data_IF_384717251883
#
_entry.id   IF_384717251883
#
_cell.length_a   1.000
_cell.length_b   1.000
_cell.length_c   1.000
_cell.angle_alpha   90.00
_cell.angle_beta   90.00
_cell.angle_gamma   90.00
#
_symmetry.space_group_name_H-M   'P 1'
#
loop_
_entity.id
_entity.type
_entity.pdbx_description
1 polymer ?
#
# COMPACT_ATOMS: atom_id res chain seq x y z
N UNK A 1 19.54 3.66 -14.53
CA UNK A 1 19.30 2.81 -13.97
C UNK A 1 18.95 3.62 -12.27
N UNK A 2 17.91 2.98 -11.69
CA UNK A 2 17.73 2.96 -10.22
C UNK A 2 18.86 3.09 -9.47
N UNK A 3 18.13 4.01 -8.15
CA UNK A 3 19.79 4.05 -7.49
C UNK A 3 19.58 3.26 -6.11
N UNK A 4 18.06 3.57 -5.73
CA UNK A 4 17.13 3.26 -4.28
C UNK A 4 15.82 2.69 -4.70
N UNK A 5 15.51 1.74 -3.95
CA UNK A 5 13.89 1.15 -4.28
C UNK A 5 13.37 0.85 -3.11
N UNK A 6 12.31 1.22 -2.94
CA UNK A 6 11.14 0.80 -1.99
C UNK A 6 10.24 -0.02 -2.46
N UNK A 7 10.48 -1.52 -1.75
CA UNK A 7 9.00 -2.48 -2.48
C UNK A 7 8.53 -2.28 -1.18
N UNK A 8 7.32 -2.14 -1.70
CA UNK A 8 5.83 -2.00 -0.64
C UNK A 8 4.90 -2.85 -1.33
N UNK A 9 4.59 -3.86 -0.16
CA UNK A 9 3.46 -4.78 -0.16
C UNK A 9 1.99 -3.70 0.38
N UNK A 10 1.01 -3.78 -0.63
CA UNK A 10 -0.09 -3.50 -0.33
C UNK A 10 -0.57 -4.31 0.47
N UNK A 11 -1.78 -3.75 1.08
CA UNK A 11 -3.58 -4.99 1.60
C UNK A 11 -2.78 -5.52 3.42
N UNK A 12 -2.14 -5.01 3.86
CA UNK A 12 -1.60 -5.64 4.85
C UNK A 12 -3.17 -5.49 5.96
N UNK A 13 -3.42 -5.97 6.64
CA UNK A 13 -4.83 -6.11 7.38
C UNK A 13 -5.32 -6.90 6.89
N UNK A 14 -5.90 -7.25 5.50
CA UNK A 14 -6.78 -7.53 4.46
C UNK A 14 -7.74 -9.42 5.17
N UNK A 15 -6.29 -9.63 5.09
CA UNK A 15 -6.18 -11.64 6.20
C UNK A 15 -5.19 -11.63 6.88
N UNK A 16 -5.07 -12.56 7.82
CA UNK A 16 -4.14 -13.12 7.89
C UNK A 16 -3.10 -13.87 7.27
N UNK A 17 -3.32 -14.37 6.30
CA UNK A 17 -2.54 -14.64 5.16
C UNK A 17 -1.47 -13.97 4.65
N UNK A 18 -2.35 -13.00 4.12
CA UNK A 18 -2.15 -11.39 3.75
C UNK A 18 -0.81 -10.58 4.44
N UNK A 19 -0.99 -10.91 6.13
CA UNK A 19 -0.28 -10.11 7.11
C UNK A 19 1.08 -11.01 7.32
N UNK A 20 0.77 -12.83 7.09
CA UNK A 20 2.27 -13.38 7.54
C UNK A 20 2.72 -13.78 5.80
N UNK A 21 2.33 -13.48 4.70
CA UNK A 21 2.65 -13.46 3.61
C UNK A 21 3.85 -11.87 3.37
N UNK A 22 3.47 -10.89 3.70
CA UNK A 22 4.19 -10.00 3.43
C UNK A 22 5.58 -9.60 4.86
N UNK A 23 5.18 -10.16 5.85
CA UNK A 23 5.72 -10.23 7.04
C UNK A 23 7.61 -11.03 6.71
N UNK A 24 6.69 -12.79 6.27
CA UNK A 24 7.55 -13.68 5.19
C UNK A 24 8.53 -12.72 4.52
N UNK A 25 8.02 -12.05 2.97
CA UNK A 25 8.41 -11.29 2.39
C UNK A 25 9.71 -10.53 2.56
N UNK A 26 9.62 -9.67 3.94
CA UNK A 26 10.11 -8.72 4.62
C UNK A 26 11.59 -9.86 5.18
N UNK A 27 11.38 -10.16 5.80
CA UNK A 27 12.14 -11.62 7.18
C UNK A 27 13.56 -12.34 5.44
N UNK A 28 12.44 -12.40 4.50
CA UNK A 28 13.39 -13.66 3.72
C UNK A 28 13.62 -12.75 2.53
N UNK A 29 12.62 -12.01 1.79
CA UNK A 29 12.91 -11.44 0.48
C UNK A 29 14.13 -10.20 0.99
N UNK A 30 12.81 -9.08 -0.52
CA UNK A 30 13.99 -8.20 -0.96
C UNK A 30 12.76 -7.07 -0.41
N UNK A 31 11.46 -6.94 0.69
CA UNK A 31 10.17 -6.39 0.81
C UNK A 31 10.98 -5.86 1.70
N UNK A 32 10.80 -4.23 1.57
CA UNK A 32 11.17 -2.75 2.73
C UNK A 32 9.64 -2.02 3.49
N UNK A 33 8.50 -2.57 2.79
CA UNK A 33 7.87 -1.55 3.51
C UNK A 33 6.54 -2.04 3.00
N UNK A 34 5.21 -1.90 3.46
CA UNK A 34 3.97 -2.20 3.28
C UNK A 34 2.51 -0.83 3.81
N UNK A 35 1.51 -1.22 3.28
CA UNK A 35 0.59 -0.38 3.70
C UNK A 35 -0.52 -0.91 4.67
N UNK A 36 -0.95 -0.50 5.51
CA UNK A 36 -2.19 -0.87 6.73
C UNK A 36 -3.63 -0.67 6.26
N UNK A 37 -4.32 -1.48 6.02
CA UNK A 37 -6.02 -1.35 5.84
C UNK A 37 -6.77 -1.22 7.34
N UNK A 38 -6.28 0.09 7.77
CA UNK A 38 -7.20 0.46 9.00
C UNK A 38 -8.30 0.35 9.58
N UNK A 39 -9.47 0.34 8.63
CA UNK A 39 -10.77 -0.28 8.52
C UNK A 39 -10.96 -2.00 8.86
N UNK A 40 -9.96 -2.80 8.44
CA UNK A 40 -10.49 -3.75 8.98
C UNK A 40 -10.43 -4.53 9.86
N UNK A 41 -10.98 -5.44 10.34
CA UNK A 41 -11.96 -5.99 11.82
C UNK A 41 -10.86 -6.19 12.68
N UNK A 42 -9.60 -7.01 12.21
CA UNK A 42 -8.18 -7.71 13.22
C UNK A 42 -7.27 -6.75 13.06
N UNK A 43 -7.16 -5.63 12.73
CA UNK A 43 -6.14 -4.79 12.09
C UNK A 43 -5.03 -4.75 13.18
N UNK A 44 -5.37 -4.26 14.55
CA UNK A 44 -4.85 -4.54 15.82
C UNK A 44 -4.00 -5.28 15.90
N UNK A 45 -4.66 -6.77 15.79
CA UNK A 45 -4.19 -8.14 16.19
C UNK A 45 -3.19 -8.11 14.87
N UNK A 46 -2.95 -7.46 13.83
CA UNK A 46 -2.18 -7.71 12.80
C UNK A 46 -0.84 -7.07 13.17
N UNK A 47 -0.91 -5.64 13.62
CA UNK A 47 0.05 -4.49 13.93
C UNK A 47 0.64 -4.94 15.01
N UNK A 48 0.19 -6.17 16.05
CA UNK A 48 1.09 -6.86 17.25
C UNK A 48 2.46 -7.53 16.50
N UNK A 49 2.09 -8.02 15.54
CA UNK A 49 2.87 -8.80 14.78
C UNK A 49 3.92 -8.10 13.88
N UNK A 50 3.89 -6.98 13.68
CA UNK A 50 4.79 -5.68 12.84
C UNK A 50 6.07 -5.42 14.21
N UNK A 51 5.79 -5.73 15.65
CA UNK A 51 6.99 -5.28 16.47
C UNK A 51 8.19 -6.38 16.20
N UNK A 52 8.08 -7.31 15.92
CA UNK A 52 9.26 -8.25 15.52
C UNK A 52 9.95 -7.62 14.46
N UNK A 53 9.57 -6.83 13.91
CA UNK A 53 9.98 -6.32 12.29
C UNK A 53 10.04 -4.72 12.41
N UNK A 54 11.16 -4.30 12.98
CA UNK A 54 11.59 -2.36 13.45
C UNK A 54 12.36 -2.24 12.12
N UNK A 55 12.28 -3.09 11.12
CA UNK A 55 13.07 -2.16 9.71
C UNK A 55 12.28 -2.34 8.51
N UNK A 56 10.45 -2.19 9.02
CA UNK A 56 9.75 -2.71 8.01
C UNK A 56 8.77 -1.24 8.20
N UNK A 57 9.08 -0.69 6.54
CA UNK A 57 8.48 0.58 6.50
C UNK A 57 6.46 0.14 6.65
N UNK A 58 5.93 1.27 7.61
CA UNK A 58 4.57 1.01 7.73
C UNK A 58 3.67 1.96 6.92
N UNK A 59 2.53 1.88 6.56
CA UNK A 59 2.23 3.10 5.75
C UNK A 59 0.65 3.10 6.10
N UNK A 60 -0.36 3.68 5.49
CA UNK A 60 -1.40 3.57 5.74
C UNK A 60 -2.30 3.62 4.13
N UNK A 61 -2.54 2.93 3.73
CA UNK A 61 -3.69 2.04 2.86
C UNK A 61 -4.77 2.40 3.17
N UNK A 62 -5.02 3.55 2.29
CA UNK A 62 -6.27 4.48 2.22
C UNK A 62 -7.48 3.55 1.51
N UNK A 63 -8.38 3.26 2.22
CA UNK A 63 -9.39 2.76 1.68
C UNK A 63 -10.95 3.35 1.37
N UNK A 64 -11.77 3.36 0.92
CA UNK A 64 -13.14 3.28 0.46
C UNK A 64 -13.65 2.35 -0.64
N UNK A 65 -13.24 0.55 -0.30
CA UNK A 65 -13.36 -0.26 -1.36
C UNK A 65 -13.74 -1.29 -0.99
N UNK A 66 -13.15 -1.23 0.79
CA UNK A 66 -13.48 -3.22 0.98
C UNK A 66 -13.57 -2.71 2.62
N UNK A 67 -14.66 -3.78 3.26
CA UNK A 67 -14.78 -3.65 4.37
C UNK A 67 -15.72 -2.12 4.88
N UNK A 68 -15.96 -2.27 6.06
CA UNK A 68 -16.95 -0.61 6.83
C UNK A 68 -15.74 0.47 6.88
N UNK A 69 -16.72 1.41 6.40
CA UNK A 69 -16.10 2.57 6.93
C UNK A 69 -15.88 2.92 8.73
N UNK A 70 -14.51 3.43 8.74
CA UNK A 70 -14.52 3.92 10.49
C UNK A 70 -15.45 5.40 10.65
N UNK A 71 -16.20 6.11 10.13
CA UNK A 71 -17.00 7.72 10.64
C UNK A 71 -18.23 6.89 9.70
N UNK A 72 -19.10 8.20 9.58
CA UNK A 72 -20.56 7.77 9.13
C UNK A 72 -20.21 8.69 7.60
N UNK A 73 -20.42 8.00 6.65
CA UNK A 73 -20.29 8.15 4.95
C UNK A 73 -21.56 7.64 4.46
N UNK A 74 -21.98 8.27 3.34
CA UNK A 74 -22.59 7.97 2.19
C UNK A 74 -22.18 6.73 0.99
N UNK A 75 -20.81 7.10 0.77
CA UNK A 75 -20.93 5.82 -0.21
C UNK A 75 -20.87 4.51 0.36
N UNK A 76 -21.27 3.79 1.25
CA UNK A 76 -21.99 2.93 1.53
C UNK A 76 -23.16 1.90 0.69
N UNK A 77 -23.15 0.45 0.89
CA UNK A 77 -23.97 -0.67 0.40
C UNK A 77 -24.98 -0.75 1.52
N UNK A 78 -26.24 -1.23 1.20
CA UNK A 78 -27.16 -1.05 2.25
C UNK A 78 -26.90 -2.07 3.20
N UNK A 79 -25.86 -2.72 3.20
CA UNK A 79 -24.96 -3.58 4.47
C UNK A 79 -23.89 -2.77 5.26
N UNK A 80 -23.99 -1.69 4.63
CA UNK A 80 -23.00 -0.69 5.65
C UNK A 80 -21.62 -0.83 5.13
N UNK A 81 -21.16 -1.58 4.18
CA UNK A 81 -20.14 -1.60 3.65
C UNK A 81 -19.42 -0.94 2.64
N UNK A 82 -18.17 -0.31 2.48
CA UNK A 82 -18.02 0.78 1.30
C UNK A 82 -18.73 -0.05 0.07
N UNK A 83 -18.74 0.94 -1.10
CA UNK A 83 -19.22 0.28 -2.42
C UNK A 83 -18.02 -0.29 -3.09
N UNK A 84 -18.18 -1.23 -4.16
CA UNK A 84 -16.94 -2.04 -5.21
C UNK A 84 -16.14 -0.27 -5.99
N UNK A 85 -15.17 -0.79 -6.06
CA UNK A 85 -14.28 -0.26 -7.58
C UNK A 85 -14.52 0.48 -8.20
N UNK A 86 -15.70 -0.24 -8.79
CA UNK A 86 -16.51 -0.83 -9.80
C UNK A 86 -17.43 0.65 -10.12
N UNK A 87 -18.09 0.76 -8.78
CA UNK A 87 -19.09 2.31 -8.65
C UNK A 87 -17.93 3.31 -8.60
N UNK A 88 -16.95 3.60 -8.00
CA UNK A 88 -16.08 4.89 -8.43
C UNK A 88 -16.07 4.91 -9.83
N UNK A 89 -15.41 4.43 -10.33
CA UNK A 89 -14.64 4.13 -12.04
C UNK A 89 -15.71 4.26 -13.23
N UNK A 90 -17.09 3.86 -12.95
CA UNK A 90 -18.11 3.99 -13.64
C UNK A 90 -18.87 5.34 -13.26
N UNK A 91 -18.40 6.42 -12.05
CA UNK A 91 -18.98 7.25 -11.89
C UNK A 91 -20.50 7.28 -11.08
N UNK A 92 -20.27 5.76 -10.83
CA UNK A 92 -22.06 6.01 -10.28
C UNK A 92 -22.64 6.19 -8.74
N UNK A 93 -21.29 6.62 -8.23
CA UNK A 93 -21.22 7.45 -6.60
C UNK A 93 -20.16 8.31 -6.60
N UNK A 94 -20.85 9.62 -6.95
CA UNK A 94 -19.93 10.95 -5.76
C UNK A 94 -19.79 10.37 -4.19
N UNK A 95 -18.35 10.71 -4.54
CA UNK A 95 -17.67 10.66 -3.10
C UNK A 95 -17.45 11.91 -2.33
N UNK A 96 -18.46 12.22 -1.19
CA UNK A 96 -18.44 13.76 -0.88
C UNK A 96 -17.04 13.71 -0.27
N UNK A 97 -15.84 14.89 -0.70
CA UNK A 97 -15.07 15.25 -0.56
C UNK A 97 -14.48 15.69 1.27
N UNK A 98 -15.44 16.46 2.07
CA UNK A 98 -15.72 16.19 3.34
C UNK A 98 -15.94 15.11 3.95
N UNK A 99 -16.76 13.87 3.90
CA UNK A 99 -16.75 12.71 4.60
C UNK A 99 -15.57 11.54 3.99
N UNK A 100 -15.14 11.79 2.63
CA UNK A 100 -14.08 11.52 2.43
C UNK A 100 -12.95 11.26 3.34
N UNK A 101 -12.42 13.06 3.60
CA UNK A 101 -11.15 13.72 4.70
C UNK A 101 -11.09 13.32 5.56
N UNK A 102 -12.78 13.14 6.21
CA UNK A 102 -12.75 12.74 7.44
C UNK A 102 -12.72 11.07 7.89
N UNK A 103 -13.24 10.47 6.53
CA UNK A 103 -12.68 8.91 7.01
C UNK A 103 -11.20 8.61 6.49
N UNK A 104 -10.52 8.90 5.73
CA UNK A 104 -9.56 8.86 5.48
C UNK A 104 -8.71 9.50 7.14
N UNK A 105 -8.82 10.42 7.25
CA UNK A 105 -8.07 11.16 8.19
C UNK A 105 -8.09 9.98 9.58
N UNK A 106 -9.74 9.07 9.92
CA UNK A 106 -9.63 8.24 10.84
C UNK A 106 -8.98 7.19 10.91
N UNK A 107 -8.89 6.59 9.86
CA UNK A 107 -7.92 5.58 9.07
C UNK A 107 -6.46 5.69 9.56
N UNK A 108 -5.68 7.10 9.45
CA UNK A 108 -4.73 7.86 9.83
C UNK A 108 -4.54 7.95 11.35
N UNK A 109 -6.06 8.72 11.61
CA UNK A 109 -5.56 8.77 13.16
C UNK A 109 -5.41 7.37 14.05
N UNK A 110 -6.12 6.43 13.42
CA UNK A 110 -6.31 5.01 14.07
C UNK A 110 -5.08 4.44 14.18
N UNK A 111 -3.91 4.52 13.11
CA UNK A 111 -2.69 3.94 13.17
C UNK A 111 -1.81 4.64 14.18
N UNK A 112 -2.09 5.94 13.98
CA UNK A 112 -1.46 6.78 15.02
C UNK A 112 -1.40 6.45 16.80
N UNK A 113 -2.69 6.09 16.96
CA UNK A 113 -3.17 5.45 18.18
C UNK A 113 -2.82 4.47 18.70
N UNK A 114 -2.66 3.26 17.96
CA UNK A 114 -2.35 2.45 17.55
C UNK A 114 -0.83 2.08 18.09
N UNK A 115 0.00 2.56 17.22
CA UNK A 115 1.11 2.35 16.75
C UNK A 115 2.37 3.55 17.92
N UNK A 116 1.88 4.54 18.23
CA UNK A 116 2.31 5.92 18.81
C UNK A 116 3.13 6.39 17.96
N UNK A 117 3.28 6.37 16.72
CA UNK A 117 3.99 6.83 16.30
C UNK A 117 3.40 7.40 14.58
N UNK A 118 3.44 8.33 13.89
CA UNK A 118 3.09 8.17 12.13
C UNK A 118 3.34 7.63 11.32
N UNK A 119 2.51 7.10 10.50
CA UNK A 119 2.95 5.87 9.54
C UNK A 119 3.94 6.70 8.62
N UNK A 120 4.42 5.74 7.87
CA UNK A 120 5.98 6.18 7.07
C UNK A 120 5.56 7.09 5.86
N UNK A 121 4.30 6.58 4.97
CA UNK A 121 3.64 7.22 3.98
C UNK A 121 2.19 6.84 4.03
N UNK A 122 1.49 7.32 2.77
CA UNK A 122 0.33 6.83 2.73
C UNK A 122 0.02 6.59 0.88
N UNK A 123 -0.45 5.61 0.62
CA UNK A 123 -1.03 4.69 -0.37
C UNK A 123 -2.38 4.85 -0.52
N UNK A 124 -3.42 4.13 -1.59
CA UNK A 124 -4.57 3.34 -1.22
C UNK A 124 -4.95 2.31 -2.24
N UNK A 125 -5.78 1.42 -1.31
CA UNK A 125 -6.07 0.01 -2.10
C UNK A 125 -7.12 0.66 -3.23
N UNK A 126 -6.52 -0.18 -4.27
CA UNK A 126 -7.25 0.34 -5.71
C UNK A 126 -6.85 1.36 -6.64
N UNK A 127 -5.78 2.03 -5.82
CA UNK A 127 -5.26 3.34 -5.91
C UNK A 127 -6.72 4.68 -6.49
N UNK A 128 -7.42 4.31 -5.02
CA UNK A 128 -8.38 5.25 -5.19
C UNK A 128 -8.38 6.57 -4.53
N UNK A 129 -7.11 7.25 -4.32
CA UNK A 129 -6.25 8.53 -4.36
C UNK A 129 -6.57 9.01 -5.62
N UNK A 130 -6.28 8.25 -6.30
CA UNK A 130 -5.31 8.49 -7.91
C UNK A 130 -7.20 8.88 -8.80
N UNK A 131 -8.35 8.68 -8.01
CA UNK A 131 -9.54 8.45 -8.75
C UNK A 131 -9.96 10.31 -9.38
N UNK A 132 -10.32 10.44 -9.80
CA UNK A 132 -11.37 12.24 -9.78
C UNK A 132 -10.89 13.13 -8.62
N UNK A 133 -11.29 13.74 -7.94
CA UNK A 133 -10.72 14.95 -6.91
C UNK A 133 -10.51 14.11 -5.55
N UNK A 134 -10.22 12.83 -5.51
CA UNK A 134 -9.23 12.39 -4.42
C UNK A 134 -8.20 12.44 -3.90
N UNK A 135 -7.44 12.82 -5.20
CA UNK A 135 -6.38 13.13 -4.82
C UNK A 135 -5.65 14.72 -4.31
N UNK A 136 -6.80 14.99 -4.52
CA UNK A 136 -6.65 16.81 -3.67
C UNK A 136 -6.96 15.93 -1.82
N UNK A 137 -7.78 15.23 -1.70
CA UNK A 137 -7.95 15.07 -0.07
C UNK A 137 -6.30 14.30 0.49
N UNK A 138 -6.37 13.25 -0.71
CA UNK A 138 -5.28 12.71 0.01
C UNK A 138 -3.82 13.68 -0.19
N UNK A 139 -3.63 14.30 -0.98
CA UNK A 139 -2.50 15.63 -0.66
C UNK A 139 -2.83 16.70 0.42
N UNK A 140 -4.02 16.57 0.88
CA UNK A 140 -4.05 17.90 2.24
C UNK A 140 -3.65 16.82 3.13
N UNK A 141 -4.31 15.56 3.24
CA UNK A 141 -3.71 14.85 4.43
C UNK A 141 -2.42 14.31 4.53
N UNK A 142 -1.67 14.09 3.52
CA UNK A 142 -0.35 14.11 3.18
C UNK A 142 0.42 14.98 3.65
N UNK A 143 0.08 16.61 3.68
CA UNK A 143 0.86 17.83 3.93
C UNK A 143 0.28 17.77 5.59
N UNK A 144 -0.77 17.82 5.82
CA UNK A 144 -1.42 18.10 7.14
C UNK A 144 -0.65 16.86 8.42
N UNK A 145 -0.36 15.64 8.00
CA UNK A 145 0.37 14.82 8.69
C UNK A 145 1.68 14.81 8.29
N UNK A 146 2.29 15.56 7.65
CA UNK A 146 3.97 15.60 7.07
C UNK A 146 4.11 14.10 6.52
N UNK A 147 3.56 13.59 5.47
CA UNK A 147 3.83 12.35 5.21
C UNK A 147 3.74 12.42 3.24
N UNK A 148 5.25 11.41 3.06
CA UNK A 148 4.84 11.15 1.81
C UNK A 148 3.80 10.33 0.88
N UNK A 149 3.79 10.54 -0.28
CA UNK A 149 2.23 9.28 -0.42
C UNK A 149 2.56 9.12 -2.00
N UNK A 150 2.22 7.88 -2.33
CA UNK A 150 2.84 7.26 -3.62
C UNK A 150 1.47 8.06 -4.69
N UNK A 151 2.06 8.21 -5.84
CA UNK A 151 2.12 8.96 -6.70
C UNK A 151 2.41 8.64 -8.27
N UNK A 152 1.47 8.53 -9.10
CA UNK A 152 2.30 8.21 -10.49
C UNK A 152 2.96 9.86 -11.04
N UNK A 153 2.57 10.23 -10.90
CA UNK A 153 2.81 11.99 -11.30
C UNK A 153 2.88 12.43 -9.97
N UNK A 154 4.10 13.02 -9.86
CA UNK A 154 4.98 14.13 -9.30
C UNK A 154 4.35 15.06 -8.72
N UNK A 155 2.87 15.11 -7.69
CA UNK A 155 2.64 16.40 -7.29
C UNK A 155 2.69 17.23 -6.27
N UNK A 156 3.21 16.05 -4.98
CA UNK A 156 3.75 16.67 -3.73
C UNK A 156 5.17 17.17 -4.01
N UNK A 157 5.02 18.19 -3.30
CA UNK A 157 7.04 18.87 -3.97
C UNK A 157 7.60 19.12 -2.50
N UNK A 158 7.01 18.56 -1.34
CA UNK A 158 7.55 18.70 -0.11
C UNK A 158 8.62 17.50 0.47
N UNK A 159 8.42 16.27 -1.03
CA UNK A 159 9.64 15.03 -0.26
C UNK A 159 9.95 14.62 -1.68
N UNK A 160 11.67 14.36 -1.77
CA UNK A 160 12.20 13.63 -2.61
C UNK A 160 11.07 13.11 -3.91
N UNK A 161 11.14 13.07 -5.27
CA UNK A 161 10.35 12.30 -5.74
C UNK A 161 10.76 10.69 -6.19
N UNK A 162 9.66 10.09 -5.50
CA UNK A 162 9.59 8.69 -5.85
C UNK A 162 8.57 8.08 -6.66
N UNK A 163 9.15 7.83 -8.11
CA UNK A 163 8.68 7.37 -9.31
C UNK A 163 8.09 5.74 -8.85
N UNK A 164 7.06 5.67 -9.59
CA UNK A 164 5.78 4.79 -9.38
C UNK A 164 5.20 4.45 -10.68
N UNK A 165 5.16 3.38 -10.63
CA UNK A 165 4.01 2.81 -11.97
C UNK A 165 3.66 1.33 -11.60
N UNK A 166 2.29 1.10 -11.91
CA UNK A 166 1.41 -0.16 -11.77
C UNK A 166 2.05 -1.29 -12.76
N UNK A 167 3.70 -1.79 -12.54
CA UNK A 167 3.89 -2.54 -13.58
C UNK A 167 4.28 -4.10 -12.83
N UNK A 168 4.82 -4.62 -12.02
CA UNK A 168 4.60 -5.69 -11.52
C UNK A 168 3.45 -6.00 -10.19
N UNK A 169 2.57 -6.77 -11.43
CA UNK A 169 1.26 -6.69 -11.07
C UNK A 169 0.71 -7.87 -12.25
N UNK A 170 -0.42 -8.95 -11.00
CA UNK A 170 -1.00 -9.72 -11.53
C UNK A 170 0.22 -11.10 -13.13
N UNK A 171 -0.02 -11.16 -14.02
CA UNK A 171 0.38 -11.78 -15.27
C UNK A 171 2.13 -11.03 -15.25
N UNK A 172 2.10 -10.07 -15.19
CA UNK A 172 3.52 -9.02 -15.28
C UNK A 172 4.62 -8.62 -13.88
N UNK A 173 3.70 -9.82 -12.81
CA UNK A 173 4.56 -9.92 -11.70
C UNK A 173 5.87 -11.51 -12.34
N UNK A 174 6.99 -10.35 -12.89
CA UNK A 174 8.07 -11.28 -13.07
C UNK A 174 9.32 -10.67 -12.72
N UNK A 175 10.11 -11.79 -12.98
CA UNK A 175 11.66 -11.17 -13.33
C UNK A 175 11.82 -10.40 -14.27
N UNK A 176 11.54 -10.83 -15.51
CA UNK A 176 11.72 -9.70 -16.39
C UNK A 176 11.12 -8.28 -16.09
N UNK A 177 10.06 -8.01 -15.47
CA UNK A 177 9.62 -6.86 -14.74
C UNK A 177 10.16 -6.02 -13.98
N UNK A 178 10.74 -7.24 -12.91
CA UNK A 178 11.80 -6.76 -11.85
C UNK A 178 12.95 -5.53 -12.78
N UNK A 179 13.68 -6.66 -13.32
CA UNK A 179 14.64 -6.05 -14.73
C UNK A 179 14.33 -4.78 -15.15
N UNK A 180 13.25 -5.05 -15.74
CA UNK A 180 12.47 -3.27 -16.64
C UNK A 180 12.80 -2.11 -15.63
N UNK A 181 12.22 -2.71 -14.52
CA UNK A 181 11.93 -1.37 -13.30
C UNK A 181 13.46 -0.87 -12.69
N UNK A 182 14.18 -2.13 -12.41
CA UNK A 182 15.69 -1.60 -12.31
C UNK A 182 16.59 -1.12 -13.08
N UNK A 183 15.87 -0.66 -14.55
CA UNK A 183 16.76 -0.40 -15.16
C UNK A 183 16.41 0.94 -15.75
N UNK A 184 15.00 1.30 -15.17
CA UNK A 184 14.70 2.73 -14.68
C UNK A 184 15.50 4.23 -14.70
N UNK A 185 15.41 5.12 -15.35
CA UNK A 185 16.41 6.10 -15.29
C UNK A 185 15.97 7.34 -14.56
N UNK A 186 15.78 6.63 -12.81
CA UNK A 186 15.20 8.04 -11.99
C UNK A 186 15.85 7.15 -10.61
N UNK A 187 16.19 8.07 -8.95
CA UNK A 187 17.03 8.05 -8.47
C UNK A 187 16.29 7.38 -7.41
N UNK A 188 14.97 7.29 -7.38
CA UNK A 188 14.04 6.21 -6.24
C UNK A 188 12.65 5.75 -6.88
N UNK A 189 12.13 5.03 -6.56
CA UNK A 189 11.27 3.93 -7.33
C UNK A 189 10.82 3.01 -6.42
N UNK A 190 9.48 2.90 -6.37
CA UNK A 190 8.57 2.25 -5.55
C UNK A 190 8.11 0.81 -6.70
N UNK A 191 8.70 -0.25 -6.33
CA UNK A 191 8.06 -1.60 -6.68
C UNK A 191 6.66 -2.15 -5.73
N UNK A 192 5.33 -1.71 -6.47
CA UNK A 192 4.42 -2.55 -5.75
C UNK A 192 3.72 -3.83 -5.75
N UNK A 193 3.75 -4.25 -5.15
CA UNK A 193 3.26 -6.23 -4.85
C UNK A 193 2.55 -6.01 -3.53
N UNK A 194 2.02 -7.49 -4.11
CA UNK A 194 0.84 -8.01 -3.25
C UNK A 194 1.42 -9.56 -2.81
N UNK A 195 2.49 -9.60 -2.01
CA UNK A 195 2.66 -11.45 -1.27
C UNK A 195 1.64 -11.44 -0.42
N UNK A 196 1.50 -13.24 -0.88
CA UNK A 196 0.30 -13.47 0.53
C UNK A 196 0.98 -15.10 0.80
N UNK A 197 0.60 -15.48 1.98
CA UNK A 197 -0.02 -16.80 2.36
C UNK A 197 -1.43 -16.82 1.74
N UNK A 198 -1.96 -17.90 1.27
CA UNK A 198 -3.31 -18.02 0.74
C UNK A 198 -4.50 -18.92 2.08
N UNK A 199 -4.57 -17.62 2.97
CA UNK A 199 -5.69 -18.03 3.59
C UNK A 199 -7.40 -18.72 2.97
N UNK A 200 -8.20 -19.18 3.93
CA UNK A 200 -9.76 -19.35 3.34
C UNK A 200 -10.28 -17.92 3.04
N UNK A 201 -10.12 -17.12 4.23
CA UNK A 201 -10.48 -15.72 4.12
C UNK A 201 -10.20 -15.17 2.69
N UNK A 202 -8.50 -14.82 2.60
CA UNK A 202 -8.33 -14.00 0.88
C UNK A 202 -9.00 -14.64 0.19
N UNK A 203 -9.42 -16.43 0.16
CA UNK A 203 -9.66 -16.96 -0.97
C UNK A 203 -11.19 -16.08 -1.04
N UNK A 204 -12.16 -16.38 -0.08
CA UNK A 204 -13.75 -15.69 -0.42
C UNK A 204 -13.57 -13.83 -0.37
N UNK A 205 -12.48 -13.32 -0.36
CA UNK A 205 -13.06 -11.94 -0.57
C UNK A 205 -12.01 -11.05 -1.43
N UNK A 206 -10.95 -11.70 -1.68
CA UNK A 206 -10.41 -11.16 -3.22
C UNK A 206 -10.32 -12.35 -4.03
N UNK A 207 -10.67 -12.03 -5.62
CA UNK A 207 -10.22 -12.85 -6.71
C UNK A 207 -8.96 -12.59 -7.20
N UNK A 208 -8.25 -11.87 -6.24
CA UNK A 208 -6.75 -11.50 -6.33
C UNK A 208 -5.92 -12.22 -5.20
N UNK A 209 -6.01 -13.53 -5.54
CA UNK A 209 -5.49 -14.29 -4.21
C UNK A 209 -3.91 -15.41 -4.70
N UNK A 210 -4.36 -16.31 -6.06
CA UNK A 210 -3.40 -17.24 -5.98
C UNK A 210 -2.26 -16.27 -6.38
N UNK A 211 -2.35 -15.45 -7.69
CA UNK A 211 -1.33 -14.63 -7.89
C UNK A 211 -0.51 -14.09 -6.41
N UNK A 212 -0.77 -14.00 -5.79
CA UNK A 212 -0.47 -13.18 -4.41
C UNK A 212 0.89 -14.40 -4.02
N UNK A 213 1.20 -15.80 -4.11
CA UNK A 213 1.44 -16.94 -3.17
C UNK A 213 2.73 -16.40 -4.48
N UNK A 214 2.72 -16.48 -6.21
CA UNK A 214 3.64 -16.20 -7.08
C UNK A 214 4.37 -15.11 -6.72
N UNK A 215 3.91 -14.28 -6.43
CA UNK A 215 4.70 -12.51 -5.87
C UNK A 215 5.21 -13.14 -4.57
N UNK A 216 4.89 -13.30 -3.93
CA UNK A 216 5.36 -13.72 -2.43
C UNK A 216 6.79 -15.03 -3.20
N UNK A 217 6.68 -15.64 -3.83
CA UNK A 217 7.24 -16.37 -4.24
C UNK A 217 9.12 -15.53 -5.18
N UNK A 218 8.29 -15.08 -5.78
CA UNK A 218 9.13 -13.98 -6.35
C UNK A 218 10.24 -13.01 -5.84
N UNK A 219 9.29 -12.57 -4.70
CA UNK A 219 9.70 -11.36 -3.80
C UNK A 219 10.84 -11.97 -2.70
N UNK A 220 10.36 -13.44 -2.80
CA UNK A 220 11.43 -14.01 -1.19
C UNK A 220 13.08 -14.93 -2.52
N UNK A 221 12.86 -14.93 -3.62
CA UNK A 221 13.57 -15.38 -4.01
C UNK A 221 15.45 -15.20 -4.23
N UNK A 222 15.62 -16.01 -4.20
CA UNK A 222 17.72 -15.54 -4.25
C UNK A 222 17.70 -14.75 -5.62
N UNK A 223 17.34 -15.38 -7.02
CA UNK A 223 17.11 -14.72 -7.98
C UNK A 223 16.74 -13.18 -7.65
N UNK A 224 15.81 -12.78 -6.96
CA UNK A 224 15.14 -11.43 -7.01
C UNK A 224 16.61 -10.51 -6.12
N UNK A 225 16.71 -11.17 -4.90
CA UNK A 225 17.83 -10.68 -4.11
C UNK A 225 19.12 -10.19 -4.75
N UNK A 226 19.58 -11.30 -5.52
CA UNK A 226 20.83 -11.01 -6.64
C UNK A 226 20.51 -9.96 -7.64
N UNK A 227 19.30 -9.85 -8.20
CA UNK A 227 19.00 -8.76 -9.27
C UNK A 227 19.65 -7.26 -8.26
N UNK A 228 18.94 -7.57 -7.10
CA UNK A 228 18.90 -5.88 -6.12
C UNK A 228 20.15 -5.72 -5.85
N UNK A 229 21.35 -6.60 -5.58
CA UNK A 229 22.37 -6.40 -4.65
C UNK A 229 23.02 -5.24 -5.02
N UNK A 230 23.05 -4.68 -5.65
CA UNK A 230 23.75 -3.26 -6.03
C UNK A 230 22.98 -2.39 -6.14
N UNK A 231 21.36 -2.40 -5.68
CA UNK A 231 20.32 -1.21 -5.22
C UNK A 231 20.11 -1.08 -3.75
N UNK A 232 20.38 0.18 -3.61
CA UNK A 232 19.90 0.65 -1.91
C UNK A 232 18.20 0.09 -1.71
N UNK A 233 17.65 -1.21 -0.85
CA UNK A 233 16.84 -1.40 -0.59
C UNK A 233 16.22 0.06 0.68
N UNK A 234 15.63 0.22 0.55
CA UNK A 234 15.30 1.29 1.11
C UNK A 234 13.30 1.45 1.81
N UNK A 235 12.71 2.35 2.98
CA UNK A 235 11.79 2.61 2.98
C UNK A 235 11.23 3.80 2.75
N UNK A 236 10.05 4.19 2.94
CA UNK A 236 9.69 5.60 2.57
C UNK A 236 10.26 6.57 4.00
N UNK A 237 10.54 6.25 5.28
CA UNK A 237 11.24 6.70 5.89
C UNK A 237 12.99 7.43 5.46
N UNK A 238 13.51 6.94 4.62
CA UNK A 238 14.29 7.33 3.98
C UNK A 238 13.86 8.61 3.12
N UNK A 239 13.08 8.71 2.86
CA UNK A 239 13.09 9.68 1.66
C UNK A 239 13.01 10.84 1.95
N UNK A 240 13.67 11.75 1.89
CA UNK A 240 14.24 13.33 2.43
C UNK A 240 12.90 13.90 2.36
N UNK A 241 12.51 15.22 3.24
CA UNK A 241 11.82 16.09 2.88
C UNK A 241 12.99 16.96 1.96
N UNK A 242 12.40 17.84 1.42
CA UNK A 242 13.22 19.01 0.54
C UNK A 242 12.77 20.60 0.81
#
# INVERSE_FOLDING_TARGET
>A
MIKRLIVNADDYGLSEGVCLGILKAHRDGILTSTTCMMNMEKIEKYLEMTKDYPNLGLGVHLNITVGKPLTNVSFVDEKGNFKSRDTYTNREAIVSQEELYQEWKAQIEKFIKIMGHKPTHLDSHHHVHLLNSNIDVALKLAHEYDLPIRQETYLQKDFEPVYFEELFYNQDATFEMIDTILHKDVKNYELMCHPAMIDWKLYQISSYNLRRAHELDIICSQKAKEMTKNIELINYQDIKKI
#
